data_IF_496204773769
#
_entry.id   IF_496204773769
#
_cell.length_a   1.000
_cell.length_b   1.000
_cell.length_c   1.000
_cell.angle_alpha   90.00
_cell.angle_beta   90.00
_cell.angle_gamma   90.00
#
_symmetry.space_group_name_H-M   'P 1'
#
loop_
_entity.id
_entity.type
_entity.pdbx_description
1 polymer ?
#
# COMPACT_ATOMS: atom_id res chain seq x y z
N UNK A 1 27.12 -7.88 33.88
CA UNK A 1 25.39 -7.33 33.59
C UNK A 1 24.80 -8.75 32.58
N UNK A 2 24.18 -9.60 33.32
CA UNK A 2 23.60 -10.63 32.10
C UNK A 2 22.63 -10.24 31.44
N UNK A 3 22.69 -10.70 29.96
CA UNK A 3 21.74 -10.66 29.12
C UNK A 3 21.04 -11.17 28.87
N UNK A 4 19.40 -11.12 29.16
CA UNK A 4 18.35 -11.40 28.93
C UNK A 4 18.63 -11.79 27.25
N UNK A 5 18.30 -13.33 26.88
CA UNK A 5 18.22 -13.74 25.18
C UNK A 5 16.38 -13.51 25.32
N UNK A 6 16.47 -12.71 24.03
CA UNK A 6 14.94 -12.29 23.62
C UNK A 6 14.84 -13.58 22.54
N UNK A 7 13.72 -13.91 22.29
CA UNK A 7 13.21 -15.00 21.61
C UNK A 7 13.26 -13.75 20.34
N UNK A 8 13.67 -14.55 18.63
CA UNK A 8 13.11 -13.07 17.94
C UNK A 8 11.45 -13.76 17.61
N UNK A 9 10.65 -12.61 17.37
CA UNK A 9 9.09 -13.34 17.14
C UNK A 9 9.18 -14.04 15.60
N UNK A 10 8.21 -15.21 15.74
CA UNK A 10 8.16 -15.43 14.39
C UNK A 10 6.84 -15.12 13.66
N UNK A 11 7.28 -14.62 12.84
CA UNK A 11 6.37 -13.86 11.57
C UNK A 11 6.10 -15.06 10.81
N UNK A 12 4.89 -15.21 10.46
CA UNK A 12 4.28 -16.42 9.73
C UNK A 12 3.92 -15.45 8.07
N UNK A 13 4.81 -15.48 7.57
CA UNK A 13 4.81 -14.84 5.89
C UNK A 13 3.76 -15.92 5.31
N UNK A 14 2.86 -15.41 4.83
CA UNK A 14 2.04 -16.29 3.30
C UNK A 14 3.17 -16.68 2.01
N UNK A 15 2.87 -17.58 1.55
CA UNK A 15 3.56 -18.36 0.20
C UNK A 15 2.47 -17.16 -1.04
N UNK A 16 3.12 -16.43 -1.79
CA UNK A 16 2.93 -15.91 -2.64
C UNK A 16 3.97 -15.86 -3.87
N UNK A 17 3.60 -15.50 -5.06
CA UNK A 17 4.76 -15.60 -6.29
C UNK A 17 5.22 -13.73 -6.45
N UNK A 18 6.66 -13.66 -6.42
CA UNK A 18 6.99 -12.28 -6.60
C UNK A 18 7.44 -12.13 -8.32
N UNK A 19 6.93 -10.80 -9.06
CA UNK A 19 7.52 -10.69 -10.39
C UNK A 19 8.17 -9.11 -10.16
N UNK A 20 8.56 -9.15 -11.02
CA UNK A 20 9.10 -6.89 -11.18
C UNK A 20 8.98 -6.76 -12.32
N UNK A 21 8.80 -5.38 -12.51
CA UNK A 21 8.59 -4.75 -13.40
C UNK A 21 9.69 -3.69 -13.75
N UNK A 22 10.21 -2.96 -14.54
CA UNK A 22 10.97 -2.17 -14.77
C UNK A 22 10.68 -0.68 -14.20
N UNK A 23 11.58 0.63 -13.44
CA UNK A 23 11.05 1.58 -13.01
C UNK A 23 10.36 2.44 -14.19
N UNK A 24 10.82 2.27 -15.12
CA UNK A 24 10.25 3.19 -16.56
C UNK A 24 9.04 2.50 -17.17
N UNK A 25 8.33 1.22 -17.03
CA UNK A 25 7.96 0.61 -17.48
C UNK A 25 6.28 0.69 -16.27
N UNK A 26 6.79 0.57 -15.04
CA UNK A 26 5.88 1.09 -13.66
C UNK A 26 5.63 2.82 -14.24
N UNK A 27 6.10 3.31 -14.18
CA UNK A 27 5.81 4.65 -14.16
C UNK A 27 4.93 4.77 -15.50
N UNK A 28 5.14 4.13 -16.61
CA UNK A 28 4.38 4.57 -17.89
C UNK A 28 2.84 4.19 -17.09
N UNK A 29 2.63 2.95 -16.41
CA UNK A 29 1.03 2.68 -16.36
C UNK A 29 0.56 3.84 -14.91
N UNK A 30 1.33 4.28 -14.48
CA UNK A 30 1.21 5.31 -13.58
C UNK A 30 0.84 6.74 -14.71
N UNK A 31 1.46 6.82 -15.41
CA UNK A 31 1.45 7.96 -16.34
C UNK A 31 -0.19 7.79 -17.05
N UNK A 32 -0.48 6.93 -17.34
CA UNK A 32 -1.56 6.30 -18.33
C UNK A 32 -3.14 6.29 -16.90
N UNK A 33 -2.88 6.43 -15.98
CA UNK A 33 -3.46 7.17 -14.59
C UNK A 33 -3.86 8.44 -14.90
N UNK A 34 -3.01 9.35 -15.32
CA UNK A 34 -3.03 10.83 -15.58
C UNK A 34 -3.15 11.49 -14.27
N UNK A 35 -2.50 10.91 -13.20
CA UNK A 35 -2.47 11.34 -11.69
C UNK A 35 -0.86 11.81 -11.30
N UNK A 36 -1.03 13.02 -10.74
CA UNK A 36 0.34 13.51 -10.29
C UNK A 36 1.39 12.73 -10.13
N UNK A 37 2.38 12.60 -10.35
CA UNK A 37 3.62 12.17 -9.29
C UNK A 37 4.80 13.22 -9.61
N UNK A 38 4.50 14.01 -7.98
CA UNK A 38 5.72 14.91 -7.56
C UNK A 38 7.66 14.80 -7.90
N UNK A 39 7.94 13.66 -8.01
CA UNK A 39 8.95 13.21 -8.07
C UNK A 39 9.24 11.69 -9.40
N UNK A 40 10.37 12.00 -9.18
CA UNK A 40 11.16 10.31 -10.08
C UNK A 40 10.72 8.81 -9.15
N UNK A 41 10.64 7.97 -10.53
CA UNK A 41 10.75 6.88 -9.74
C UNK A 41 12.27 6.56 -9.17
N UNK A 42 12.30 6.53 -8.02
CA UNK A 42 13.16 5.95 -6.90
C UNK A 42 14.09 5.06 -7.12
N UNK A 43 13.11 4.12 -7.77
CA UNK A 43 14.36 2.35 -8.00
C UNK A 43 14.03 1.95 -9.67
N UNK A 44 15.20 1.18 -9.91
CA UNK A 44 15.38 0.81 -11.17
C UNK A 44 14.26 -0.69 -11.38
N UNK A 45 14.38 -0.92 -10.34
CA UNK A 45 13.29 -2.01 -10.34
C UNK A 45 12.19 -2.38 -9.15
N UNK A 46 10.89 -2.72 -9.44
CA UNK A 46 9.76 -2.52 -8.44
C UNK A 46 8.87 -4.02 -8.17
N UNK A 47 8.73 -4.60 -7.55
CA UNK A 47 8.18 -5.90 -7.21
C UNK A 47 6.79 -5.88 -6.33
N UNK A 48 6.41 -6.59 -7.07
CA UNK A 48 5.01 -7.10 -7.15
C UNK A 48 4.40 -8.31 -6.99
N UNK A 49 3.52 -8.55 -6.73
CA UNK A 49 2.46 -9.97 -6.72
C UNK A 49 1.39 -10.08 -7.65
N UNK A 50 1.05 -11.14 -7.86
CA UNK A 50 -0.66 -11.08 -8.46
C UNK A 50 -1.63 -10.54 -7.51
N UNK A 51 -2.95 -11.20 -7.97
CA UNK A 51 -4.43 -10.36 -7.20
C UNK A 51 -4.12 -11.55 -5.83
N UNK A 52 -4.16 -13.11 -6.33
CA UNK A 52 -3.79 -14.11 -5.52
C UNK A 52 -2.99 -13.67 -4.60
N UNK A 53 -1.49 -13.82 -4.70
CA UNK A 53 -0.73 -12.87 -3.51
C UNK A 53 -1.49 -11.93 -2.88
N UNK A 54 -1.94 -10.61 -3.20
CA UNK A 54 -2.62 -9.50 -2.94
C UNK A 54 -3.48 -9.95 -2.06
N UNK A 55 -4.25 -10.87 -2.08
CA UNK A 55 -5.64 -11.31 -1.40
C UNK A 55 -5.29 -12.31 -0.01
N UNK A 56 -3.77 -13.00 0.16
CA UNK A 56 -3.61 -13.00 1.49
C UNK A 56 -2.60 -12.01 1.91
N UNK A 57 -1.97 -11.33 1.11
CA UNK A 57 -1.57 -9.98 2.29
C UNK A 57 -2.30 -8.86 2.43
N UNK A 58 -2.85 -8.47 2.22
CA UNK A 58 -3.84 -7.44 2.27
C UNK A 58 -4.18 -6.93 3.62
N UNK A 59 -5.06 -7.82 3.92
CA UNK A 59 -5.93 -8.46 5.61
C UNK A 59 -4.01 -8.53 6.88
N UNK A 60 -3.54 -8.66 6.84
CA UNK A 60 -2.05 -8.35 7.29
C UNK A 60 -1.32 -6.80 7.37
N UNK A 61 -1.40 -6.00 6.00
CA UNK A 61 -1.58 -4.54 5.78
C UNK A 61 -2.47 -4.03 6.22
N UNK A 62 -3.52 -4.02 6.93
CA UNK A 62 -4.10 -3.00 7.30
C UNK A 62 -4.14 -2.79 8.85
N UNK A 63 -4.00 -1.51 9.05
CA UNK A 63 -3.94 -0.57 10.44
C UNK A 63 -5.06 -0.72 11.01
N UNK A 64 -5.35 -1.73 12.49
CA UNK A 64 -6.10 -1.04 13.16
C UNK A 64 -6.61 0.15 13.78
N UNK A 65 -7.81 0.43 13.74
CA UNK A 65 -8.06 1.28 13.91
C UNK A 65 -8.09 2.21 15.78
N UNK A 66 -7.76 1.25 16.52
CA UNK A 66 -7.23 1.79 17.78
C UNK A 66 -6.31 2.55 17.80
N UNK A 67 -5.13 2.40 17.15
CA UNK A 67 -4.49 3.43 16.90
C UNK A 67 -4.89 4.89 16.44
N UNK A 68 -6.23 5.01 16.20
CA UNK A 68 -6.63 6.03 15.09
C UNK A 68 -6.48 7.32 16.24
N UNK A 69 -5.87 8.51 15.47
CA UNK A 69 -6.26 9.96 16.08
C UNK A 69 -6.13 10.92 15.58
N UNK A 70 -6.90 11.83 15.26
CA UNK A 70 -7.06 12.95 14.32
C UNK A 70 -5.86 13.83 14.38
N UNK A 71 -5.42 14.00 13.41
CA UNK A 71 -3.64 15.17 13.17
C UNK A 71 -2.45 14.48 13.88
N UNK A 72 -3.05 13.16 14.52
CA UNK A 72 -1.25 12.43 15.44
C UNK A 72 -1.47 11.22 14.93
N UNK A 73 -2.20 10.45 14.43
CA UNK A 73 -2.21 9.23 13.75
C UNK A 73 -3.40 8.72 12.94
N UNK A 74 -3.18 9.33 11.57
CA UNK A 74 -4.80 9.41 10.93
C UNK A 74 -4.46 8.62 9.43
N UNK A 75 -5.11 9.08 8.55
CA UNK A 75 -5.37 8.32 7.35
C UNK A 75 -3.62 8.24 6.44
N UNK A 76 -2.96 9.05 6.55
CA UNK A 76 -2.02 9.16 5.95
C UNK A 76 -0.58 8.59 6.47
N UNK A 77 -0.67 8.47 8.29
CA UNK A 77 0.16 7.77 8.83
C UNK A 77 0.05 5.71 8.72
N UNK A 78 -1.67 6.11 8.41
CA UNK A 78 -2.08 4.25 8.17
C UNK A 78 -1.63 3.68 6.40
N UNK A 79 -1.55 4.66 5.68
CA UNK A 79 -1.26 4.60 4.11
C UNK A 79 0.28 4.22 4.37
N UNK A 80 0.85 4.91 5.24
CA UNK A 80 2.24 5.34 5.16
C UNK A 80 2.98 3.54 5.77
N UNK A 81 2.57 3.45 6.72
CA UNK A 81 2.71 2.46 7.77
C UNK A 81 2.55 0.70 6.77
N UNK A 82 1.39 0.63 6.49
CA UNK A 82 0.57 -0.19 5.23
C UNK A 82 1.81 -0.42 4.41
N UNK A 83 2.12 0.68 3.59
CA UNK A 83 3.69 0.84 2.93
C UNK A 83 4.77 0.00 3.08
N UNK A 84 5.18 0.67 4.36
CA UNK A 84 6.99 0.13 4.86
C UNK A 84 6.51 -1.13 5.24
N UNK A 85 5.05 -1.58 5.79
CA UNK A 85 5.37 -2.99 6.77
C UNK A 85 5.24 -4.02 5.12
N UNK A 86 4.30 -3.47 4.36
CA UNK A 86 4.73 -4.47 2.68
C UNK A 86 6.30 -4.44 1.98
N UNK A 87 6.72 -3.66 1.88
CA UNK A 87 8.00 -3.38 1.60
C UNK A 87 8.92 -3.92 2.87
N UNK A 88 9.16 -4.24 4.40
CA UNK A 88 9.93 -4.57 5.01
C UNK A 88 9.49 -6.12 5.32
N UNK A 89 8.33 -6.69 4.70
CA UNK A 89 8.16 -7.99 5.32
C UNK A 89 7.90 -8.55 4.26
N UNK A 90 7.40 -8.01 2.56
CA UNK A 90 6.74 -9.07 1.42
C UNK A 90 8.22 -8.38 0.58
N UNK A 91 8.66 -7.56 0.67
CA UNK A 91 10.02 -6.99 0.13
C UNK A 91 9.07 -6.86 -1.27
N UNK A 92 7.68 -5.99 -1.60
CA UNK A 92 7.11 -4.92 -2.66
C UNK A 92 6.64 -3.92 -2.35
N UNK A 93 7.50 -3.41 -3.20
CA UNK A 93 8.00 -2.49 -3.12
C UNK A 93 7.05 -1.24 -4.29
N UNK A 94 5.72 -1.74 -4.83
CA UNK A 94 5.26 -1.59 -5.72
C UNK A 94 3.79 -0.78 -5.22
N UNK A 95 3.84 -0.99 -3.11
CA UNK A 95 2.55 -0.45 -3.03
C UNK A 95 2.89 1.04 -3.33
N UNK A 96 2.22 1.67 -3.85
CA UNK A 96 2.01 3.18 -3.83
C UNK A 96 1.27 4.11 -2.25
N UNK A 97 1.96 4.71 -2.02
CA UNK A 97 1.35 5.98 -1.07
C UNK A 97 0.41 7.17 -1.77
N UNK A 98 -1.20 7.49 -1.39
CA UNK A 98 -1.36 8.33 -2.11
C UNK A 98 -2.56 9.21 -1.49
N UNK A 99 -2.31 10.36 -1.97
CA UNK A 99 -3.16 11.37 -1.40
C UNK A 99 -4.17 11.50 -2.47
N UNK A 100 -5.21 11.99 -1.82
CA UNK A 100 -6.68 12.35 -2.86
C UNK A 100 -7.82 12.72 -2.15
N UNK A 101 -9.11 11.91 -2.20
CA UNK A 101 -10.28 12.96 -2.04
C UNK A 101 -11.07 11.70 -1.84
N UNK A 102 -12.14 11.37 -0.78
CA UNK A 102 -13.56 10.48 -0.36
C UNK A 102 -15.13 11.98 -0.67
N UNK A 103 -15.52 11.16 -0.67
CA UNK A 103 -16.59 12.62 -0.57
C UNK A 103 -17.04 13.00 0.37
N UNK A 104 -16.48 12.62 1.63
CA UNK A 104 -16.07 13.33 2.76
C UNK A 104 -15.17 14.19 3.25
N UNK A 105 -13.93 14.40 2.04
CA UNK A 105 -13.03 14.92 2.32
C UNK A 105 -11.66 14.74 1.63
N UNK A 106 -10.40 15.36 2.55
CA UNK A 106 -9.19 15.37 1.95
C UNK A 106 -8.78 13.43 2.19
N UNK A 107 -8.02 12.44 1.87
CA UNK A 107 -7.76 11.09 2.45
C UNK A 107 -6.65 10.85 1.19
N UNK A 108 -5.86 9.77 2.80
CA UNK A 108 -4.77 9.04 1.94
C UNK A 108 -4.87 7.69 2.35
N UNK A 109 -4.60 6.86 1.29
CA UNK A 109 -4.54 5.22 0.98
C UNK A 109 -3.55 4.97 0.22
N UNK A 110 -3.58 4.00 -0.17
CA UNK A 110 -2.63 3.30 -1.35
C UNK A 110 -3.48 2.78 -2.27
N UNK A 111 -2.59 2.54 -2.90
CA UNK A 111 -2.61 1.99 -4.65
C UNK A 111 -1.86 0.48 -4.77
N UNK A 112 -2.32 -0.50 -4.82
CA UNK A 112 -1.03 -1.59 -5.15
C UNK A 112 -1.31 -2.22 -6.44
N UNK A 113 0.52 -2.45 -7.96
CA UNK A 113 0.06 -3.22 -8.82
C UNK A 113 0.45 -4.52 -9.02
N UNK A 114 -0.92 -5.37 -9.37
CA UNK A 114 -0.88 -6.77 -9.19
C UNK A 114 -0.23 -7.25 -10.84
N UNK A 115 0.17 -6.62 -11.37
CA UNK A 115 1.08 -6.73 -12.71
C UNK A 115 -0.27 -6.33 -14.27
N UNK A 116 -1.51 -6.00 -13.84
CA UNK A 116 -2.30 -5.54 -14.61
C UNK A 116 -2.61 -4.28 -14.81
N UNK A 117 -3.43 -4.33 -13.46
CA UNK A 117 -3.82 -2.89 -13.12
C UNK A 117 -3.51 -2.28 -11.68
N UNK A 118 -3.79 -1.17 -11.45
CA UNK A 118 -3.34 0.04 -10.46
C UNK A 118 -4.88 -0.35 -9.39
N UNK A 119 -4.77 -1.03 -8.41
CA UNK A 119 -6.18 -1.59 -7.17
C UNK A 119 -6.22 -0.23 -6.39
N UNK A 120 -7.34 0.30 -5.98
CA UNK A 120 -7.08 0.57 -4.81
C UNK A 120 -7.00 0.03 -3.36
N UNK A 121 -6.16 0.74 -2.18
CA UNK A 121 -6.42 -0.33 -0.80
C UNK A 121 -6.55 0.60 -0.33
N UNK A 122 -7.66 0.19 1.27
CA UNK A 122 -7.89 1.03 1.92
C UNK A 122 -7.34 0.22 3.69
N UNK A 123 -5.99 0.42 4.00
CA UNK A 123 -5.39 0.12 5.23
C UNK A 123 -6.20 0.34 6.67
N UNK A 124 -7.54 1.11 6.66
CA UNK A 124 -7.49 1.46 8.14
C UNK A 124 -9.07 0.65 7.92
N UNK A 125 -8.45 -0.29 9.40
CA UNK A 125 -9.81 -1.18 9.67
C UNK A 125 -11.31 -0.52 10.24
N UNK A 126 -11.01 0.92 10.06
CA UNK A 126 -12.59 1.50 10.48
C UNK A 126 -13.38 1.92 9.13
N UNK A 127 -12.76 1.22 8.00
CA UNK A 127 -13.67 1.83 6.91
C UNK A 127 -14.63 0.32 6.19
N UNK A 128 -15.48 0.36 5.38
CA UNK A 128 -16.28 -0.61 4.87
C UNK A 128 -15.33 -1.89 4.26
N UNK A 129 -14.36 -1.18 3.60
CA UNK A 129 -13.52 -2.48 1.90
C UNK A 129 -12.09 -2.21 3.09
N UNK A 130 -12.09 -2.17 3.87
CA UNK A 130 -10.73 -2.27 4.50
C UNK A 130 -10.34 -3.82 4.71
N UNK A 131 -9.18 -3.94 4.20
CA UNK A 131 -8.52 -5.32 3.81
C UNK A 131 -8.25 -5.75 2.53
N UNK A 132 -9.07 -4.95 2.13
CA UNK A 132 -9.65 -5.23 -0.08
C UNK A 132 -9.10 -4.30 -0.63
N UNK A 133 -8.24 -4.24 -2.51
CA UNK A 133 -8.38 -4.32 -2.99
C UNK A 133 -9.72 -3.63 -3.99
N UNK A 134 -9.74 -2.59 -4.64
CA UNK A 134 -10.64 -2.22 -5.43
C UNK A 134 -10.77 -1.28 -6.47
N UNK A 135 -11.27 -1.13 -7.54
CA UNK A 135 -11.14 -0.35 -8.89
C UNK A 135 -10.73 0.90 -8.17
N UNK A 136 -10.02 1.67 -8.76
CA UNK A 136 -9.50 3.74 -8.45
C UNK A 136 -11.07 4.18 -8.73
N UNK A 137 -11.48 4.64 -7.93
CA UNK A 137 -12.72 6.01 -8.24
C UNK A 137 -13.91 5.12 -7.83
N UNK A 138 -13.72 3.77 -7.13
CA UNK A 138 -15.04 3.19 -6.29
C UNK A 138 -14.76 3.31 -5.21
N UNK A 139 -16.58 3.65 -4.37
CA UNK A 139 -16.07 4.13 -3.24
C UNK A 139 -16.21 5.80 -3.12
N UNK A 140 -15.89 6.44 -3.88
CA UNK A 140 -15.21 7.85 -3.91
C UNK A 140 -14.01 8.36 -4.13
N UNK A 141 -13.20 7.15 -3.56
CA UNK A 141 -11.59 7.45 -4.25
C UNK A 141 -11.09 7.98 -5.00
N UNK A 142 -10.50 9.12 -5.29
CA UNK A 142 -10.24 9.46 -6.26
C UNK A 142 -8.62 10.06 -5.72
N UNK A 143 -7.47 9.45 -6.47
CA UNK A 143 -5.93 9.38 -6.24
C UNK A 143 -5.82 11.05 -7.40
N UNK A 144 -4.95 12.02 -6.61
CA UNK A 144 -4.31 13.26 -6.66
C UNK A 144 -2.69 13.29 -7.45
N UNK A 145 -2.45 12.48 -5.66
CA UNK A 145 -0.56 12.41 -5.69
C UNK A 145 -0.68 11.11 -5.46
N UNK A 146 0.62 10.58 -6.18
CA UNK A 146 1.45 9.04 -6.21
C UNK A 146 2.73 9.39 -5.45
N UNK A 147 2.93 8.75 -5.06
CA UNK A 147 4.50 8.74 -4.31
C UNK A 147 4.69 6.90 -4.10
N UNK A 148 5.60 6.25 -5.18
CA UNK A 148 6.29 4.67 -5.05
C UNK A 148 7.35 4.53 -4.70
#
# INVERSE_FOLDING_TARGET
MSRIKTQSPIIHTPSFKTYRIAGFALKKTLDDLGIDMPMFMLDSWYYYTDAEGWSKLLPDLMVKSNLWSEDKFDCDDMAWKAKMTCVERYELNTMAFVIGYLSTGRHSFNLIYDGDEWLTFEPSDGFGLAGQAFPIGAEGYKPELILV
#
